data_IF_952753746554
#
_entry.id   IF_952753746554
#
_cell.length_a   1.000
_cell.length_b   1.000
_cell.length_c   1.000
_cell.angle_alpha   90.00
_cell.angle_beta   90.00
_cell.angle_gamma   90.00
#
_symmetry.space_group_name_H-M   'P 1'
#
loop_
_entity.id
_entity.type
_entity.pdbx_description
1 polymer ?
#
# COMPACT_ATOMS: atom_id res chain seq x y z
N UNK A 1 9.75 -71.18 24.79
CA UNK A 1 10.41 -69.92 24.42
C UNK A 1 11.31 -69.45 25.43
N UNK A 2 12.25 -69.27 25.03
CA UNK A 2 13.62 -69.07 26.71
C UNK A 2 12.87 -67.68 26.57
N UNK A 3 13.15 -67.15 28.45
CA UNK A 3 13.21 -65.83 29.19
C UNK A 3 13.92 -65.09 28.10
N UNK A 4 15.36 -65.04 27.53
CA UNK A 4 16.38 -64.48 27.09
C UNK A 4 15.40 -63.81 26.05
N UNK A 5 14.40 -64.92 25.28
CA UNK A 5 14.32 -64.57 23.75
C UNK A 5 12.97 -63.16 23.84
N UNK A 6 11.89 -63.17 25.10
CA UNK A 6 11.58 -62.70 25.67
C UNK A 6 11.93 -60.81 25.95
N UNK A 7 13.06 -61.27 26.17
CA UNK A 7 13.85 -59.70 26.91
C UNK A 7 13.89 -59.20 25.89
N UNK A 8 15.27 -60.02 25.00
CA UNK A 8 15.35 -59.78 23.72
C UNK A 8 14.57 -58.77 22.84
N UNK A 9 13.28 -59.57 22.30
CA UNK A 9 12.24 -59.04 21.33
C UNK A 9 11.71 -57.88 22.16
N UNK A 10 11.35 -57.95 23.49
CA UNK A 10 10.77 -56.61 23.71
C UNK A 10 11.41 -55.22 24.26
N UNK A 11 13.05 -55.82 24.53
CA UNK A 11 14.17 -54.63 24.72
C UNK A 11 14.15 -54.10 23.03
N UNK A 12 14.50 -54.57 21.92
CA UNK A 12 14.10 -54.40 20.21
C UNK A 12 13.06 -53.37 20.48
N UNK A 13 11.49 -53.70 20.14
CA UNK A 13 10.62 -53.46 20.41
C UNK A 13 10.60 -52.02 21.18
N UNK A 14 10.91 -51.55 21.98
CA UNK A 14 11.11 -50.32 22.73
C UNK A 14 12.28 -49.14 22.42
N UNK A 15 13.37 -49.82 21.68
CA UNK A 15 14.27 -49.06 20.93
C UNK A 15 13.87 -48.61 19.96
N UNK A 16 13.11 -49.91 18.79
CA UNK A 16 11.99 -49.14 17.90
C UNK A 16 11.43 -48.22 17.90
N UNK A 17 10.50 -48.58 18.67
CA UNK A 17 9.11 -47.37 19.20
C UNK A 17 10.06 -46.05 19.70
N UNK A 18 11.53 -45.79 20.39
CA UNK A 18 12.30 -44.24 21.03
C UNK A 18 12.48 -44.13 19.75
N UNK A 19 13.14 -44.75 19.04
CA UNK A 19 13.64 -44.48 17.00
C UNK A 19 12.95 -44.09 16.76
N UNK A 20 11.95 -44.62 16.53
CA UNK A 20 10.68 -44.09 15.28
C UNK A 20 9.91 -42.75 15.64
N UNK A 21 9.89 -42.90 17.14
CA UNK A 21 9.25 -41.95 18.19
C UNK A 21 10.46 -40.18 17.47
N UNK A 22 11.28 -41.07 17.91
CA UNK A 22 12.52 -39.55 17.99
C UNK A 22 12.42 -38.63 16.50
N UNK A 23 12.69 -39.83 15.11
CA UNK A 23 12.55 -39.64 14.16
C UNK A 23 11.31 -38.80 13.71
N UNK A 24 9.76 -38.57 14.28
CA UNK A 24 8.84 -38.72 13.47
C UNK A 24 8.82 -37.17 14.47
N UNK A 25 9.04 -37.02 15.75
CA UNK A 25 9.27 -35.52 16.19
C UNK A 25 10.07 -34.59 15.59
N UNK A 26 11.37 -34.95 15.06
CA UNK A 26 12.40 -34.35 14.56
C UNK A 26 11.97 -34.11 13.12
N UNK A 27 10.95 -34.63 12.62
CA UNK A 27 10.03 -34.18 11.12
C UNK A 27 9.24 -33.71 11.45
N UNK A 28 8.22 -33.72 12.49
CA UNK A 28 7.19 -32.89 12.89
C UNK A 28 7.56 -31.44 12.94
N UNK A 29 8.74 -31.13 13.87
CA UNK A 29 8.97 -30.01 14.42
C UNK A 29 9.68 -29.12 13.04
N UNK A 30 10.66 -29.92 12.34
CA UNK A 30 11.07 -29.22 10.72
C UNK A 30 9.63 -29.16 9.88
N UNK A 31 8.76 -29.59 9.76
CA UNK A 31 7.49 -29.25 9.06
C UNK A 31 6.90 -28.26 9.45
N UNK A 32 6.89 -28.03 10.88
CA UNK A 32 6.15 -27.16 11.65
C UNK A 32 6.66 -25.55 11.56
N UNK A 33 8.08 -25.77 11.17
CA UNK A 33 9.21 -24.50 11.30
C UNK A 33 8.66 -24.01 9.87
N UNK A 34 8.92 -24.91 8.92
CA UNK A 34 8.58 -24.52 7.31
C UNK A 34 7.51 -23.90 6.88
N UNK A 35 6.60 -24.57 7.89
CA UNK A 35 5.17 -23.98 7.40
C UNK A 35 4.78 -22.79 8.36
N UNK A 36 5.09 -22.42 9.57
CA UNK A 36 5.01 -21.17 10.03
C UNK A 36 6.07 -20.00 9.63
N UNK A 37 7.04 -20.53 9.11
CA UNK A 37 8.05 -19.57 8.06
C UNK A 37 7.20 -19.20 6.43
N UNK A 38 6.29 -20.07 6.15
CA UNK A 38 6.12 -19.75 5.03
C UNK A 38 4.62 -19.22 4.73
N UNK A 39 3.88 -19.20 6.02
CA UNK A 39 2.55 -18.60 6.62
C UNK A 39 3.15 -16.94 6.85
N UNK A 40 4.29 -16.74 7.46
CA UNK A 40 4.75 -15.19 7.94
C UNK A 40 4.75 -14.53 6.96
N UNK A 41 6.01 -15.43 5.58
CA UNK A 41 6.12 -14.77 3.90
C UNK A 41 4.44 -14.63 3.47
N UNK A 42 3.67 -15.35 3.67
CA UNK A 42 2.18 -15.43 2.57
C UNK A 42 1.74 -13.90 3.56
N UNK A 43 1.57 -13.43 4.83
CA UNK A 43 1.24 -12.64 5.55
C UNK A 43 1.45 -11.10 5.13
N UNK A 44 2.99 -11.31 5.07
CA UNK A 44 4.01 -9.91 4.41
C UNK A 44 3.84 -9.62 3.37
N UNK A 45 3.28 -10.53 2.72
CA UNK A 45 3.39 -10.53 1.21
C UNK A 45 1.55 -9.60 0.97
N UNK A 46 0.61 -10.32 1.91
CA UNK A 46 -0.49 -9.78 1.80
C UNK A 46 -1.11 -8.62 2.45
N UNK A 47 0.00 -8.00 3.51
CA UNK A 47 0.15 -6.43 3.87
C UNK A 47 0.56 -5.76 3.13
N UNK A 48 1.43 -6.10 2.19
CA UNK A 48 2.17 -5.38 1.44
C UNK A 48 1.31 -5.35 -0.05
N UNK A 49 0.85 -6.24 -0.50
CA UNK A 49 -0.46 -5.76 -1.47
C UNK A 49 -1.58 -5.15 -0.98
N UNK A 50 -1.93 -5.13 0.19
CA UNK A 50 -2.71 -4.44 0.55
C UNK A 50 -2.65 -2.63 0.57
N UNK A 51 -1.64 -2.27 1.46
CA UNK A 51 -0.29 -1.01 1.18
C UNK A 51 -0.35 -0.32 0.04
N UNK A 52 -0.05 -1.47 -0.75
CA UNK A 52 0.05 -1.15 -2.43
C UNK A 52 -1.49 -0.65 -2.76
N UNK A 53 -2.41 -1.16 -2.95
CA UNK A 53 -3.78 -1.02 -2.94
C UNK A 53 -4.12 0.30 -1.87
N UNK A 54 -4.13 0.41 -1.19
CA UNK A 54 -4.51 1.98 -0.26
C UNK A 54 -3.68 3.26 -1.07
N UNK A 55 -2.34 2.95 -1.53
CA UNK A 55 -1.32 3.59 -1.99
C UNK A 55 -2.12 4.11 -3.15
N UNK A 56 -2.29 3.05 -4.56
CA UNK A 56 -3.41 3.71 -5.64
C UNK A 56 -4.36 4.27 -5.33
N UNK A 57 -5.28 3.70 -4.56
CA UNK A 57 -6.55 4.71 -4.19
C UNK A 57 -6.47 5.66 -3.94
N UNK A 58 -5.65 6.12 -3.29
CA UNK A 58 -5.07 7.40 -2.54
C UNK A 58 -4.98 8.78 -3.44
N UNK A 59 -4.03 7.84 -4.60
CA UNK A 59 -3.12 8.55 -5.77
C UNK A 59 -4.25 8.37 -6.73
N UNK A 60 -5.12 7.79 -7.13
CA UNK A 60 -6.46 7.88 -8.00
C UNK A 60 -6.98 8.98 -7.16
N UNK A 61 -7.32 9.02 -6.14
CA UNK A 61 -8.17 10.46 -5.49
C UNK A 61 -7.21 11.81 -5.21
N UNK A 62 -6.41 12.00 -5.45
CA UNK A 62 -5.41 13.08 -5.40
C UNK A 62 -5.31 13.49 -7.19
N UNK A 63 -5.48 12.73 -7.88
CA UNK A 63 -5.72 13.16 -9.59
C UNK A 63 -6.83 13.68 -9.43
N UNK A 64 -7.81 12.80 -9.30
CA UNK A 64 -9.42 13.26 -9.29
C UNK A 64 -9.50 14.15 -8.85
N UNK A 65 -9.25 14.68 -7.60
CA UNK A 65 -9.35 16.24 -6.99
C UNK A 65 -8.61 17.01 -7.71
N UNK A 66 -7.41 17.00 -8.67
CA UNK A 66 -6.73 17.87 -9.31
C UNK A 66 -7.59 18.41 -10.36
N UNK A 67 -8.25 17.47 -10.63
CA UNK A 67 -9.14 17.67 -12.05
C UNK A 67 -10.40 18.63 -11.75
N UNK A 68 -10.93 17.87 -10.81
CA UNK A 68 -12.07 18.58 -10.37
C UNK A 68 -12.20 20.07 -10.08
N UNK A 69 -10.50 20.22 -9.50
CA UNK A 69 -10.49 21.29 -9.05
C UNK A 69 -10.16 22.24 -10.14
N UNK A 70 -9.70 21.94 -10.78
CA UNK A 70 -9.16 22.58 -12.27
C UNK A 70 -11.01 23.09 -13.33
N UNK A 71 -11.92 22.11 -13.12
CA UNK A 71 -12.88 22.13 -13.55
C UNK A 71 -13.66 23.29 -13.04
N UNK A 72 -13.91 22.98 -11.59
CA UNK A 72 -14.28 24.40 -10.70
C UNK A 72 -14.02 25.36 -10.87
N UNK A 73 -12.64 25.38 -11.67
CA UNK A 73 -12.20 26.80 -11.42
C UNK A 73 -12.36 27.51 -12.61
N UNK A 74 -12.23 26.81 -13.41
CA UNK A 74 -12.26 26.33 -15.09
C UNK A 74 -13.39 27.20 -15.88
N UNK A 75 -14.25 26.20 -15.17
CA UNK A 75 -15.96 26.57 -15.98
C UNK A 75 -16.58 26.85 -15.04
N UNK A 76 -16.68 26.88 -13.61
CA UNK A 76 -17.82 28.56 -12.55
C UNK A 76 -17.13 29.29 -12.07
N UNK A 77 -15.90 29.76 -13.04
CA UNK A 77 -14.79 31.12 -12.61
C UNK A 77 -15.28 31.60 -11.38
N UNK A 78 -15.20 30.91 -10.76
CA UNK A 78 -15.13 31.11 -8.79
C UNK A 78 -13.91 30.54 -8.23
N UNK A 79 -13.78 31.34 -7.26
CA UNK A 79 -12.75 30.38 -6.62
C UNK A 79 -13.41 30.00 -5.24
N UNK A 80 -13.97 29.47 -5.84
CA UNK A 80 -14.84 28.47 -4.44
C UNK A 80 -14.86 26.85 -5.14
N UNK A 81 -14.20 26.13 -4.82
CA UNK A 81 -14.54 24.97 -4.76
C UNK A 81 -15.92 24.20 -4.20
N UNK A 82 -16.78 23.22 -5.05
CA UNK A 82 -17.52 22.66 -5.52
C UNK A 82 -17.59 21.70 -4.06
N UNK A 83 -18.85 21.67 -3.34
CA UNK A 83 -18.50 20.67 -2.07
C UNK A 83 -18.36 19.14 -2.14
N UNK A 84 -18.52 18.67 -3.72
CA UNK A 84 -17.94 17.51 -3.46
C UNK A 84 -16.57 17.27 -4.22
N UNK A 85 -15.85 18.30 -4.45
CA UNK A 85 -14.58 18.91 -4.64
C UNK A 85 -13.88 19.15 -3.33
N UNK A 86 -14.59 19.61 -2.28
CA UNK A 86 -13.97 19.63 -0.76
C UNK A 86 -14.22 18.61 -0.33
N UNK A 87 -15.38 17.94 -0.06
CA UNK A 87 -14.99 16.45 0.26
C UNK A 87 -14.29 15.47 0.06
N UNK A 88 -14.11 15.70 -1.29
CA UNK A 88 -13.09 14.55 -1.68
C UNK A 88 -11.16 15.17 -0.69
N UNK A 89 -11.20 16.25 -0.78
CA UNK A 89 -9.50 16.72 -0.25
C UNK A 89 -10.15 15.97 1.33
N UNK A 90 -10.94 16.59 2.37
CA UNK A 90 -11.18 15.66 3.55
C UNK A 90 -10.71 14.45 3.45
N UNK A 91 -11.51 13.42 2.35
CA UNK A 91 -10.74 12.36 2.21
C UNK A 91 -9.35 11.81 2.14
N UNK A 92 -8.89 12.80 1.09
CA UNK A 92 -7.48 12.18 0.86
C UNK A 92 -6.47 12.84 2.45
N UNK A 93 -7.27 13.96 2.94
CA UNK A 93 -6.36 14.37 4.26
C UNK A 93 -6.32 13.00 5.16
N UNK A 94 -7.71 12.37 5.56
CA UNK A 94 -7.82 11.41 6.30
C UNK A 94 -7.25 10.26 5.72
N UNK A 95 -6.72 10.01 4.10
CA UNK A 95 -6.19 8.91 4.28
C UNK A 95 -4.62 9.09 3.33
N UNK A 96 -4.23 10.07 3.51
CA UNK A 96 -2.75 10.46 3.57
C UNK A 96 -2.08 9.61 4.38
N UNK A 97 -2.13 9.42 5.82
CA UNK A 97 -1.55 7.85 6.29
C UNK A 97 -1.15 6.85 5.61
N UNK A 98 -1.79 6.55 4.47
CA UNK A 98 -1.50 5.35 3.71
C UNK A 98 -0.18 5.34 2.61
N UNK A 99 -0.15 6.95 2.50
CA UNK A 99 0.52 7.90 1.46
C UNK A 99 2.18 7.63 1.10
N UNK A 100 3.07 7.76 0.57
CA UNK A 100 4.15 7.95 0.83
C UNK A 100 4.43 9.67 1.21
N UNK A 101 4.97 9.79 2.38
CA UNK A 101 5.43 11.41 3.06
C UNK A 101 5.59 12.09 1.29
N UNK A 102 6.83 11.94 0.90
CA UNK A 102 6.80 12.77 -0.45
C UNK A 102 6.09 12.80 -1.50
N UNK A 103 4.80 12.03 -1.53
CA UNK A 103 4.11 12.13 -2.69
C UNK A 103 2.97 13.02 -2.19
N UNK A 104 2.39 13.06 -0.71
CA UNK A 104 1.46 13.51 -0.26
C UNK A 104 2.30 15.00 0.35
N UNK A 105 3.41 15.40 0.50
CA UNK A 105 4.09 16.55 0.35
C UNK A 105 4.21 17.33 -0.55
N UNK A 106 4.04 16.39 -2.15
CA UNK A 106 4.29 17.11 -3.21
C UNK A 106 2.75 17.64 -3.62
N UNK A 107 1.40 17.05 -2.84
CA UNK A 107 0.18 17.02 -3.43
C UNK A 107 -0.25 18.13 -3.05
N UNK A 108 0.09 18.48 -1.09
CA UNK A 108 -0.77 19.63 -0.46
C UNK A 108 0.28 20.93 -1.30
N UNK A 109 1.61 20.69 -1.38
CA UNK A 109 2.33 22.10 -1.87
C UNK A 109 1.43 22.32 -3.13
N UNK A 110 1.37 21.57 -4.43
CA UNK A 110 0.72 21.64 -5.48
C UNK A 110 -0.29 22.71 -5.42
N UNK A 111 -1.77 21.49 -4.36
CA UNK A 111 -2.80 22.33 -3.84
C UNK A 111 -2.65 23.55 -3.75
N UNK A 112 -1.62 23.73 -2.32
CA UNK A 112 -1.50 25.45 -1.64
C UNK A 112 -1.05 26.32 -3.04
N UNK A 113 -0.05 26.10 -3.80
CA UNK A 113 0.55 26.61 -4.75
C UNK A 113 -0.84 27.45 -5.49
N UNK A 114 -1.74 26.36 -6.40
CA UNK A 114 -2.77 26.64 -6.99
C UNK A 114 -3.75 27.47 -6.76
N UNK A 115 -3.99 26.97 -5.54
CA UNK A 115 -5.10 27.86 -4.92
C UNK A 115 -4.68 29.20 -4.09
N UNK A 116 -3.52 29.47 -3.98
CA UNK A 116 -3.04 30.40 -3.73
C UNK A 116 -2.99 31.77 -4.64
N UNK A 117 -2.97 31.02 -5.83
CA UNK A 117 -2.82 31.87 -6.92
C UNK A 117 -4.28 32.41 -7.74
N UNK A 118 -5.47 31.80 -7.04
CA UNK A 118 -6.59 31.95 -7.35
C UNK A 118 -7.35 33.93 -7.14
N UNK A 119 -6.39 34.52 -5.98
CA UNK A 119 -6.94 36.00 -6.12
C UNK A 119 -6.06 36.58 -7.08
N UNK A 120 -4.82 36.23 -7.84
CA UNK A 120 -4.18 37.12 -8.72
C UNK A 120 -4.57 37.02 -10.57
N UNK A 121 -5.45 35.77 -10.37
CA UNK A 121 -6.02 35.66 -11.99
C UNK A 121 -7.64 35.90 -11.93
N UNK A 122 -8.00 36.28 -11.01
CA UNK A 122 -9.29 36.28 -10.94
C UNK A 122 -10.08 36.44 -12.23
N UNK A 123 -9.46 37.23 -13.71
CA UNK A 123 -9.84 37.39 -14.98
C UNK A 123 -9.12 36.59 -16.02
N UNK A 124 -8.60 35.30 -15.35
CA UNK A 124 -7.79 34.77 -16.42
C UNK A 124 -7.59 33.35 -15.75
N UNK A 125 -8.48 32.49 -15.30
CA UNK A 125 -8.17 31.24 -13.99
C UNK A 125 -7.58 30.14 -15.34
N UNK A 126 -7.64 30.30 -16.62
CA UNK A 126 -7.02 29.22 -17.68
C UNK A 126 -5.12 29.30 -17.11
N UNK A 127 -4.84 30.73 -17.13
CA UNK A 127 -3.69 30.57 -16.56
C UNK A 127 -2.79 30.46 -15.54
N UNK A 128 -3.62 29.78 -14.40
CA UNK A 128 -2.86 29.48 -12.94
C UNK A 128 -2.49 27.87 -13.81
N UNK A 129 -3.59 27.25 -14.70
CA UNK A 129 -2.96 25.56 -14.66
C UNK A 129 -2.42 25.10 -15.90
N UNK A 130 -2.03 26.49 -16.86
CA UNK A 130 -0.80 26.71 -17.93
C UNK A 130 0.19 26.87 -17.42
N UNK A 131 0.18 27.94 -15.88
CA UNK A 131 1.60 28.29 -15.44
C UNK A 131 2.01 27.49 -14.75
N UNK A 132 0.99 26.27 -14.15
CA UNK A 132 1.64 25.31 -12.87
C UNK A 132 1.75 24.25 -13.72
N UNK A 133 1.33 24.23 -15.00
CA UNK A 133 1.79 22.68 -15.83
C UNK A 133 2.55 21.62 -15.92
N UNK A 134 3.81 22.29 -15.48
CA UNK A 134 5.07 21.31 -15.56
C UNK A 134 4.86 20.71 -14.13
N UNK A 135 4.40 21.31 -12.75
CA UNK A 135 4.53 21.19 -11.48
C UNK A 135 3.41 19.70 -11.88
N UNK A 136 1.86 19.88 -12.21
CA UNK A 136 1.29 19.19 -12.30
C UNK A 136 1.71 17.77 -13.14
N UNK A 137 2.59 17.87 -13.83
CA UNK A 137 2.80 16.60 -15.13
C UNK A 137 3.44 16.18 -14.12
N UNK A 138 4.67 17.10 -13.15
CA UNK A 138 5.90 16.52 -12.14
C UNK A 138 5.40 15.58 -11.32
N UNK A 139 4.47 16.05 -10.90
CA UNK A 139 3.28 14.82 -9.48
C UNK A 139 3.13 13.89 -10.34
N UNK A 140 2.09 13.97 -11.47
CA UNK A 140 1.67 12.44 -12.52
C UNK A 140 2.39 11.46 -13.12
N UNK A 141 3.81 12.53 -13.02
CA UNK A 141 4.95 11.52 -13.52
C UNK A 141 5.40 10.57 -11.97
N UNK A 142 5.71 11.40 -11.07
CA UNK A 142 6.38 10.83 -9.69
C UNK A 142 5.30 9.84 -8.88
N UNK A 143 3.99 10.06 -9.26
CA UNK A 143 2.55 8.85 -9.10
C UNK A 143 3.12 7.83 -9.67
N UNK A 144 3.04 7.90 -11.05
CA UNK A 144 3.19 6.28 -12.28
C UNK A 144 4.71 6.12 -11.28
N UNK A 145 5.46 6.62 -11.26
CA UNK A 145 7.08 5.91 -10.54
C UNK A 145 6.59 5.14 -9.63
N UNK A 146 6.14 5.63 -8.66
CA UNK A 146 5.39 4.89 -6.89
C UNK A 146 5.03 3.78 -7.15
N UNK A 147 3.88 3.90 -8.40
CA UNK A 147 3.07 3.43 -8.89
C UNK A 147 3.80 1.52 -9.57
N UNK A 148 4.92 1.69 -10.13
CA UNK A 148 5.64 1.00 -10.88
C UNK A 148 5.20 0.95 -12.30
N UNK A 149 4.52 2.23 -12.52
CA UNK A 149 3.62 2.01 -14.16
C UNK A 149 4.95 2.81 -14.88
N UNK A 150 5.71 1.74 -16.02
CA UNK A 150 6.43 2.38 -16.63
C UNK A 150 5.92 2.65 -17.85
N UNK A 151 6.09 4.19 -18.24
CA UNK A 151 6.01 4.64 -19.98
C UNK A 151 6.04 3.87 -21.59
#
# INVERSE_FOLDING_TARGET
>A
MNLEQIIISSLSGILGAAVGGFATYLTMAKQFKFMTEQEIQKQKRDDELYLKRKREDLYAKMYDFLMRFEKDIRIRKSTYMAKETKDLLNVIQIESIWGNKQTTDMFYKLWKELYESLPEYKNSFDKIFDKNNEKILTFQTHIRQELGIKD
#
